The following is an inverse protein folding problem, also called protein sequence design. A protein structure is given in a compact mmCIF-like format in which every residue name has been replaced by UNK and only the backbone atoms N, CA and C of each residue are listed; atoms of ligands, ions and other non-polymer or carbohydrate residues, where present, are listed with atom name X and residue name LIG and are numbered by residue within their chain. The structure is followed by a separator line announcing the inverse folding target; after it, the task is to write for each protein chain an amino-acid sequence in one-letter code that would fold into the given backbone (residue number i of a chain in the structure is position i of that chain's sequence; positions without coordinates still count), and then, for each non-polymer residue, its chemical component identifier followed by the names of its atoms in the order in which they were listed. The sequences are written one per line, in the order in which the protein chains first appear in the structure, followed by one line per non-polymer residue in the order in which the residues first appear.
data_IF_883620480199
#
_entry.id   IF_883620480199
#
_cell.length_a   1.000
_cell.length_b   1.000
_cell.length_c   1.000
_cell.angle_alpha   90.00
_cell.angle_beta   90.00
_cell.angle_gamma   90.00
#
_symmetry.space_group_name_H-M   'P 1'
#
loop_
_entity.id
_entity.type
_entity.pdbx_description
1 polymer ?
#
# COMPACT_ATOMS: atom_id res chain seq x y z
N UNK A 1 -2.25 6.20 -30.81
CA UNK A 1 -2.98 5.97 -29.69
C UNK A 1 -2.66 4.81 -29.23
N UNK A 2 -2.70 3.85 -30.12
CA UNK A 2 -2.06 2.14 -29.54
C UNK A 2 -0.69 2.41 -28.88
N UNK A 3 0.07 2.37 -29.02
CA UNK A 3 1.69 2.79 -28.58
C UNK A 3 1.33 3.83 -27.16
N UNK A 4 0.56 4.64 -26.78
CA UNK A 4 0.30 5.41 -25.64
C UNK A 4 -0.38 4.18 -24.64
N UNK A 5 -1.04 3.92 -24.98
CA UNK A 5 -2.02 2.72 -24.35
C UNK A 5 -1.48 1.53 -23.90
N UNK A 6 -0.14 0.87 -24.89
CA UNK A 6 0.96 0.04 -24.22
C UNK A 6 2.06 0.90 -23.61
N UNK A 7 2.11 1.51 -23.36
CA UNK A 7 3.45 2.61 -22.36
C UNK A 7 2.70 2.57 -21.08
N UNK A 8 1.50 3.07 -21.32
CA UNK A 8 0.56 3.16 -19.96
C UNK A 8 0.61 2.14 -19.17
N UNK A 9 -0.09 0.51 -20.02
CA UNK A 9 -0.25 -0.38 -19.75
C UNK A 9 1.06 -1.12 -19.18
N UNK A 10 2.14 -0.87 -19.44
CA UNK A 10 3.43 -1.36 -19.05
C UNK A 10 3.84 -0.51 -17.49
N UNK A 11 3.72 0.88 -17.13
CA UNK A 11 3.11 1.34 -16.02
C UNK A 11 3.19 1.15 -15.08
N UNK A 12 1.11 0.47 -16.01
CA UNK A 12 0.79 0.02 -14.84
C UNK A 12 0.96 -1.44 -14.07
N UNK A 13 1.22 -2.19 -15.09
CA UNK A 13 2.11 -3.27 -14.32
C UNK A 13 3.27 -3.29 -13.34
N UNK A 14 4.23 -2.15 -13.26
CA UNK A 14 5.30 -2.16 -12.93
C UNK A 14 4.90 -1.32 -11.66
N UNK A 15 3.28 -0.56 -11.53
CA UNK A 15 3.08 -0.13 -10.15
C UNK A 15 2.50 -1.41 -9.71
N UNK A 16 1.37 -2.40 -10.44
CA UNK A 16 0.96 -3.51 -9.45
C UNK A 16 2.16 -4.77 -8.70
N UNK A 17 3.21 -4.29 -9.22
CA UNK A 17 4.18 -5.64 -8.89
C UNK A 17 4.88 -4.67 -7.98
N UNK A 18 4.98 -3.25 -7.70
CA UNK A 18 5.44 -3.01 -6.59
C UNK A 18 4.25 -2.72 -5.59
N UNK A 19 3.33 -2.33 -5.25
CA UNK A 19 2.01 -2.68 -4.68
C UNK A 19 1.97 -4.58 -4.09
N UNK A 20 2.06 -5.07 -4.92
CA UNK A 20 2.45 -6.74 -4.37
C UNK A 20 3.11 -6.57 -3.72
N UNK A 21 4.80 -6.33 -3.69
CA UNK A 21 5.77 -6.65 -3.27
C UNK A 21 5.33 -5.81 -1.69
N UNK A 22 4.95 -4.38 -1.32
CA UNK A 22 4.95 -3.78 -0.36
C UNK A 22 3.78 -3.76 0.44
N UNK A 23 2.43 -4.65 -0.02
CA UNK A 23 1.71 -5.46 0.25
C UNK A 23 1.92 -6.65 1.18
N UNK A 24 2.92 -7.27 0.62
CA UNK A 24 3.32 -8.59 1.14
C UNK A 24 4.29 -8.37 2.39
N UNK A 25 5.48 -7.17 2.16
CA UNK A 25 6.12 -6.58 3.19
C UNK A 25 5.12 -6.09 4.88
N UNK A 26 4.23 -5.45 4.06
CA UNK A 26 3.10 -5.16 5.18
C UNK A 26 2.54 -6.59 5.94
N UNK A 27 2.07 -7.25 5.42
CA UNK A 27 1.54 -8.77 5.86
C UNK A 27 2.33 -9.08 6.78
N UNK A 28 3.99 -9.70 6.67
CA UNK A 28 4.80 -10.10 7.43
C UNK A 28 5.19 -8.95 8.85
N UNK A 29 4.90 -8.17 8.95
CA UNK A 29 4.59 -7.14 10.56
C UNK A 29 3.35 -7.56 11.19
N UNK A 30 2.89 -8.03 10.76
CA UNK A 30 1.23 -8.78 11.89
C UNK A 30 2.04 -8.91 12.97
N UNK A 31 2.25 -8.24 14.03
CA UNK A 31 2.21 -8.28 15.27
C UNK A 31 1.49 -9.18 15.98
N UNK A 32 2.15 -10.72 15.88
CA UNK A 32 1.53 -11.51 16.50
C UNK A 32 0.31 -11.30 18.10
N UNK A 33 -0.57 -12.13 18.28
CA UNK A 33 -1.22 -12.19 19.29
C UNK A 33 -0.35 -12.16 20.84
N UNK A 34 0.98 -11.88 20.91
CA UNK A 34 1.66 -11.76 22.09
C UNK A 34 1.79 -10.03 22.43
N UNK A 35 1.30 -9.06 21.29
CA UNK A 35 0.92 -7.88 21.78
C UNK A 35 -0.55 -7.54 22.77
N UNK A 36 -1.08 -8.72 23.07
CA UNK A 36 -2.55 -8.98 24.12
C UNK A 36 -2.50 -9.90 25.36
N UNK A 37 -0.87 -10.70 25.25
CA UNK A 37 -0.60 -10.55 26.37
C UNK A 37 0.14 -10.51 27.55
N UNK A 38 0.68 -9.23 27.09
CA UNK A 38 1.79 -8.42 27.83
C UNK A 38 1.35 -7.47 28.46
N UNK A 39 -0.38 -7.32 28.75
CA UNK A 39 -1.11 -6.55 29.98
C UNK A 39 -0.55 -4.93 30.44
N UNK A 40 -0.07 -3.92 29.89
CA UNK A 40 0.33 -2.93 30.25
C UNK A 40 -0.54 -1.72 30.29
N UNK A 41 -1.54 -1.87 30.70
CA UNK A 41 -2.07 -0.61 31.39
C UNK A 41 -0.87 0.25 32.04
N UNK A 42 -0.50 0.92 31.03
CA UNK A 42 0.28 2.41 31.38
C UNK A 42 1.06 2.92 30.30
N UNK A 43 -0.02 4.26 29.77
CA UNK A 43 0.92 5.12 29.06
C UNK A 43 1.70 4.55 27.58
N UNK A 44 1.10 4.01 26.82
CA UNK A 44 2.05 3.12 25.57
C UNK A 44 2.56 4.15 24.86
N UNK A 45 4.12 5.30 25.11
CA UNK A 45 4.27 5.68 24.06
C UNK A 45 4.49 5.70 22.97
N UNK A 46 4.47 4.29 22.51
CA UNK A 46 4.38 3.50 21.32
C UNK A 46 3.16 3.41 20.67
N UNK A 47 1.89 3.92 20.91
CA UNK A 47 0.31 4.14 20.70
C UNK A 47 0.65 5.62 20.01
N UNK A 48 1.02 6.34 20.70
CA UNK A 48 1.13 7.52 20.55
C UNK A 48 1.85 8.45 19.40
N UNK A 49 2.72 7.66 19.02
CA UNK A 49 4.10 7.51 18.30
C UNK A 49 3.86 6.36 16.82
N UNK A 50 2.80 5.86 16.73
CA UNK A 50 2.79 4.45 16.09
C UNK A 50 2.67 5.29 14.67
N UNK A 51 2.30 6.35 14.60
CA UNK A 51 2.23 7.44 12.71
C UNK A 51 4.02 7.78 12.12
N UNK A 52 4.60 7.94 13.38
CA UNK A 52 6.22 8.23 13.53
C UNK A 52 7.14 6.92 12.95
N UNK A 53 6.60 5.42 13.31
CA UNK A 53 7.24 4.61 13.11
C UNK A 53 7.29 4.27 11.70
N UNK A 54 8.34 3.51 10.99
CA UNK A 54 8.71 3.14 10.27
C UNK A 54 7.41 2.10 9.53
N UNK A 55 6.71 1.05 10.10
CA UNK A 55 5.76 0.89 9.68
C UNK A 55 4.37 1.59 9.83
N UNK A 56 4.09 2.89 10.21
CA UNK A 56 3.05 3.50 10.10
C UNK A 56 2.86 4.55 9.21
N UNK A 57 4.06 4.49 8.37
CA UNK A 57 4.51 5.42 7.44
C UNK A 57 4.67 5.12 6.13
N UNK A 58 5.13 3.31 5.93
CA UNK A 58 4.67 2.09 5.02
C UNK A 58 3.33 1.92 4.46
N UNK A 59 2.37 1.93 6.00
CA UNK A 59 1.07 1.49 5.66
C UNK A 59 0.47 3.10 5.03
N UNK A 60 0.87 4.28 5.23
CA UNK A 60 0.56 5.33 4.15
C UNK A 60 0.55 5.41 3.25
N UNK A 61 2.04 4.98 2.80
CA UNK A 61 2.39 4.88 1.46
C UNK A 61 1.55 4.20 0.84
N UNK A 62 1.14 2.83 1.37
CA UNK A 62 0.81 1.78 0.73
C UNK A 62 -1.09 2.13 0.18
N UNK A 63 -1.47 3.16 1.21
CA UNK A 63 -2.61 3.38 0.82
C UNK A 63 -2.55 4.46 -0.37
N UNK A 64 -1.55 5.56 -0.40
CA UNK A 64 -1.09 6.00 -1.28
C UNK A 64 -1.19 5.54 -2.70
N UNK A 65 -0.48 4.79 -2.89
CA UNK A 65 -0.56 3.85 -3.97
C UNK A 65 -1.37 3.22 -4.47
N UNK A 66 -1.91 2.62 -3.69
CA UNK A 66 -3.49 1.17 -3.68
C UNK A 66 -4.37 2.65 -4.47
N UNK A 67 -4.47 3.79 -4.24
CA UNK A 67 -5.07 4.97 -4.60
C UNK A 67 -4.74 5.17 -5.88
N UNK A 68 -3.96 5.75 -6.09
CA UNK A 68 -3.06 5.85 -7.57
C UNK A 68 -3.42 4.55 -8.32
N UNK A 69 -2.78 3.38 -8.18
CA UNK A 69 -3.56 2.10 -8.52
C UNK A 69 -4.87 2.08 -9.27
N UNK A 70 -6.13 2.15 -8.77
CA UNK A 70 -7.46 2.15 -8.90
C UNK A 70 -7.48 3.50 -9.34
N UNK A 71 -7.19 4.69 -9.39
CA UNK A 71 -7.48 5.75 -10.64
C UNK A 71 -6.75 5.50 -12.06
N UNK A 72 -5.58 4.63 -11.93
CA UNK A 72 -4.86 4.55 -13.25
C UNK A 72 -6.01 3.32 -13.96
N UNK A 73 -6.47 2.25 -13.06
CA UNK A 73 -6.79 1.16 -13.88
C UNK A 73 -8.32 1.58 -14.40
N UNK A 74 -8.86 2.96 -13.87
CA UNK A 74 -10.26 3.36 -14.36
C UNK A 74 -9.86 3.91 -15.48
N UNK A 75 -8.42 4.79 -15.73
CA UNK A 75 -7.95 5.88 -16.95
C UNK A 75 -7.62 4.63 -17.93
N UNK A 76 -7.45 3.75 -17.64
CA UNK A 76 -6.87 2.77 -18.81
C UNK A 76 -8.18 1.91 -19.02
N UNK A 77 -9.14 1.89 -18.28
CA UNK A 77 -10.42 1.08 -18.75
C UNK A 77 -11.37 1.82 -19.65
N UNK A 78 -10.97 3.27 -19.49
CA UNK A 78 -12.17 4.10 -20.09
C UNK A 78 -10.76 4.34 -22.07
N UNK A 79 -9.69 4.60 -21.92
CA UNK A 79 -8.87 4.04 -22.81
C UNK A 79 -9.21 3.25 -23.55
N UNK A 80 -9.06 2.10 -22.66
CA UNK A 80 -9.52 0.86 -23.94
C UNK A 80 -10.95 0.56 -24.40
N UNK A 81 -11.72 0.87 -23.87
CA UNK A 81 -13.20 1.06 -23.77
C UNK A 81 -13.58 2.00 -25.09
N UNK A 82 -12.73 2.81 -25.08
CA UNK A 82 -12.87 4.27 -26.47
C UNK A 82 -11.45 3.74 -27.41
#
# INVERSE_FOLDING_TARGET
MEILKYIILVIYIIVCIALIILAAVQNSEKQGASGTITGSSTNNFYEQNKGRTKEGKLKKWTIILGITFAVLAIVLGILYLV
#
